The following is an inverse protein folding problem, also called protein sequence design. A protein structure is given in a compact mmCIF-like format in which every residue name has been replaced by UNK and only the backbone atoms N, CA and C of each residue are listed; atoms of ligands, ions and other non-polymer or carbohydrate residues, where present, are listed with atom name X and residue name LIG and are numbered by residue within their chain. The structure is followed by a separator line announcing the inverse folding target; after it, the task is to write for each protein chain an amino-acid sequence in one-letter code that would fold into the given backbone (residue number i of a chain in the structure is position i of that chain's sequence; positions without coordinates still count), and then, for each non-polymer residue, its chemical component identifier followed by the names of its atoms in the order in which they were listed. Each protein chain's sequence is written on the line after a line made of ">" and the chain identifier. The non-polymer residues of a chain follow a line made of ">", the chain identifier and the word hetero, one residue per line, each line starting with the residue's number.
data_IF_715503770105
#
_entry.id   IF_715503770105
#
_cell.length_a   1.000
_cell.length_b   1.000
_cell.length_c   1.000
_cell.angle_alpha   90.00
_cell.angle_beta   90.00
_cell.angle_gamma   90.00
#
_symmetry.space_group_name_H-M   'P 1'
#
loop_
_entity.id
_entity.type
_entity.pdbx_description
1 polymer ?
#
# COMPACT_ATOMS: atom_id res chain seq x y z
N UNK A 1 6.86 -68.06 -11.98
CA UNK A 1 5.48 -67.00 -12.22
C UNK A 1 5.83 -65.89 -13.15
N UNK A 2 5.57 -65.33 -14.66
CA UNK A 2 5.46 -64.62 -15.22
C UNK A 2 4.21 -63.82 -15.07
N UNK A 3 4.13 -62.66 -14.69
CA UNK A 3 3.44 -61.51 -14.87
C UNK A 3 3.33 -61.43 -16.31
N UNK A 4 1.73 -60.98 -16.83
CA UNK A 4 1.48 -60.65 -18.25
C UNK A 4 0.72 -59.06 -17.85
N UNK A 5 1.46 -57.96 -18.05
CA UNK A 5 0.92 -56.76 -17.92
C UNK A 5 0.03 -56.72 -19.07
N UNK A 6 -1.22 -56.34 -19.39
CA UNK A 6 -2.85 -55.91 -20.21
C UNK A 6 -2.92 -54.34 -20.25
N UNK A 7 -2.09 -53.95 -20.32
CA UNK A 7 -2.37 -51.95 -20.40
C UNK A 7 -3.63 -52.07 -21.77
N UNK A 8 -4.32 -51.22 -21.26
CA UNK A 8 -5.59 -50.95 -22.39
C UNK A 8 -5.42 -49.62 -22.42
N UNK A 9 -4.77 -49.24 -24.10
CA UNK A 9 -4.60 -48.10 -24.70
C UNK A 9 -5.52 -47.45 -24.09
N UNK A 10 -6.78 -47.10 -23.68
CA UNK A 10 -7.60 -46.28 -23.81
C UNK A 10 -7.33 -45.69 -22.13
N UNK A 11 -7.26 -46.97 -20.88
CA UNK A 11 -6.28 -46.38 -19.82
C UNK A 11 -5.13 -45.18 -19.75
N UNK A 12 -4.12 -46.14 -20.58
CA UNK A 12 -3.08 -45.02 -20.80
C UNK A 12 -3.59 -43.62 -20.98
N UNK A 13 -3.95 -43.42 -22.08
CA UNK A 13 -4.20 -42.52 -22.95
C UNK A 13 -4.88 -41.41 -21.68
N UNK A 14 -6.03 -42.07 -20.85
CA UNK A 14 -6.43 -41.15 -19.81
C UNK A 14 -5.67 -40.77 -18.81
N UNK A 15 -4.32 -41.86 -18.38
CA UNK A 15 -3.26 -41.65 -16.87
C UNK A 15 -2.88 -40.46 -17.66
N UNK A 16 -2.46 -40.50 -18.83
CA UNK A 16 -1.24 -39.54 -19.46
C UNK A 16 -1.99 -38.09 -18.96
N UNK A 17 -3.19 -37.95 -19.86
CA UNK A 17 -4.22 -36.33 -20.07
C UNK A 17 -4.02 -35.87 -18.54
N UNK A 18 -4.44 -37.22 -17.40
CA UNK A 18 -4.35 -36.35 -15.96
C UNK A 18 -3.36 -36.29 -15.77
N UNK A 19 -1.87 -36.84 -15.69
CA UNK A 19 -0.63 -36.84 -15.39
C UNK A 19 -0.28 -35.18 -15.92
N UNK A 20 -0.59 -34.85 -17.38
CA UNK A 20 -0.20 -34.08 -17.79
C UNK A 20 -1.27 -32.65 -17.21
N UNK A 21 -2.03 -32.92 -17.00
CA UNK A 21 -3.05 -31.68 -16.79
C UNK A 21 -2.78 -31.69 -15.13
N UNK A 22 -2.55 -32.57 -14.56
CA UNK A 22 -1.72 -32.28 -12.87
C UNK A 22 -0.75 -31.80 -12.91
N UNK A 23 0.18 -32.31 -13.63
CA UNK A 23 1.80 -31.22 -13.86
C UNK A 23 1.39 -29.56 -13.97
N UNK A 24 0.52 -29.77 -15.60
CA UNK A 24 0.36 -28.28 -15.92
C UNK A 24 -0.90 -27.30 -14.48
N UNK A 25 -1.76 -27.80 -14.07
CA UNK A 25 -2.03 -27.18 -12.95
C UNK A 25 -1.28 -27.07 -11.30
N UNK A 26 0.02 -27.72 -11.22
CA UNK A 26 0.62 -27.83 -10.13
C UNK A 26 1.75 -26.75 -10.36
N UNK A 27 2.26 -26.77 -12.22
CA UNK A 27 3.10 -25.35 -12.56
C UNK A 27 2.67 -24.14 -12.39
N UNK A 28 0.95 -23.94 -13.04
CA UNK A 28 0.33 -22.60 -12.73
C UNK A 28 0.67 -22.35 -11.11
N UNK A 29 0.26 -22.92 -10.25
CA UNK A 29 0.09 -23.11 -8.74
C UNK A 29 1.28 -22.53 -8.45
N UNK A 30 2.20 -23.21 -8.99
CA UNK A 30 3.95 -22.81 -8.38
C UNK A 30 4.30 -21.07 -9.29
N UNK A 31 3.63 -21.21 -10.15
CA UNK A 31 4.28 -19.91 -10.77
C UNK A 31 3.36 -18.70 -10.19
N UNK A 32 2.04 -19.39 -9.57
CA UNK A 32 1.48 -17.95 -9.14
C UNK A 32 1.99 -18.00 -7.99
N UNK A 33 2.29 -19.01 -6.98
CA UNK A 33 2.87 -18.42 -5.63
C UNK A 33 4.04 -17.90 -5.39
N UNK A 34 4.79 -17.07 -6.25
CA UNK A 34 5.94 -16.50 -6.06
C UNK A 34 4.94 -15.01 -6.45
N UNK A 35 4.17 -14.53 -6.74
CA UNK A 35 3.39 -13.69 -7.41
C UNK A 35 1.64 -13.08 -6.41
N UNK A 36 2.09 -13.88 -5.25
CA UNK A 36 0.68 -13.62 -4.59
C UNK A 36 1.47 -12.48 -3.46
N UNK A 37 0.40 -11.09 -3.58
CA UNK A 37 0.42 -10.17 -2.61
C UNK A 37 0.07 -10.55 -1.43
N UNK A 38 0.45 -10.97 -0.51
CA UNK A 38 0.57 -11.22 0.62
C UNK A 38 -0.48 -10.62 1.93
N UNK A 39 -2.06 -10.01 1.19
CA UNK A 39 -2.65 -9.22 2.20
C UNK A 39 -2.92 -10.25 3.64
N UNK A 40 -3.14 -11.39 3.78
CA UNK A 40 -3.72 -12.41 4.60
C UNK A 40 -3.01 -13.84 5.01
N UNK A 41 -2.38 -13.88 5.92
CA UNK A 41 -1.80 -15.15 6.19
C UNK A 41 -2.15 -15.13 8.04
N UNK A 42 -2.90 -16.62 8.65
CA UNK A 42 -3.29 -16.42 9.69
C UNK A 42 -2.34 -16.43 10.80
N UNK A 43 -0.93 -16.73 10.45
CA UNK A 43 0.57 -16.73 11.12
C UNK A 43 1.59 -15.90 10.96
N UNK A 44 1.57 -15.02 10.35
CA UNK A 44 2.56 -14.13 9.56
C UNK A 44 2.53 -13.06 8.94
N UNK A 45 3.53 -12.09 8.69
CA UNK A 45 3.10 -10.31 8.77
C UNK A 45 2.77 -9.98 7.26
N UNK A 46 1.50 -9.56 7.61
CA UNK A 46 0.06 -8.82 6.66
C UNK A 46 0.46 -7.50 6.18
N UNK A 47 0.30 -7.03 5.31
CA UNK A 47 0.11 -5.69 4.77
C UNK A 47 -0.70 -5.36 5.87
N UNK A 48 -1.27 -4.23 5.75
CA UNK A 48 -2.63 -3.32 6.08
C UNK A 48 -2.95 -2.56 5.20
N UNK A 49 -3.85 -2.43 4.64
CA UNK A 49 -4.82 -1.90 3.57
C UNK A 49 -6.08 -1.21 3.43
N UNK A 50 -6.67 -2.22 4.67
CA UNK A 50 -8.23 -1.12 5.67
C UNK A 50 -8.23 -1.91 6.87
N UNK A 51 -8.92 -0.92 7.77
CA UNK A 51 -9.77 -0.95 8.48
C UNK A 51 -11.67 -2.36 8.16
N UNK A 52 -11.35 -3.02 9.32
CA UNK A 52 -13.17 -3.53 9.24
C UNK A 52 -13.85 -2.64 10.28
N UNK A 53 -14.04 -2.14 9.92
CA UNK A 53 -15.25 -1.17 10.67
C UNK A 53 -16.48 -0.90 9.96
N UNK A 54 -17.92 -0.40 10.55
CA UNK A 54 -18.91 -0.15 10.25
C UNK A 54 -18.85 1.49 10.07
N UNK A 55 -17.81 2.09 11.06
CA UNK A 55 -17.56 3.11 10.97
C UNK A 55 -17.21 4.23 9.53
N UNK A 56 -17.98 5.51 9.38
CA UNK A 56 -17.24 5.57 7.93
C UNK A 56 -16.42 6.40 8.44
N UNK A 57 -15.24 5.77 8.33
CA UNK A 57 -14.03 6.57 8.16
C UNK A 57 -12.96 6.06 7.27
N UNK A 58 -11.80 7.13 7.09
CA UNK A 58 -11.26 6.68 5.68
C UNK A 58 -9.72 7.47 5.52
N UNK A 59 -8.67 6.58 5.33
CA UNK A 59 -7.55 7.28 5.75
C UNK A 59 -7.05 7.86 4.35
N UNK A 60 -6.61 9.45 4.27
CA UNK A 60 -6.12 9.83 2.83
C UNK A 60 -4.55 9.94 3.12
N UNK A 61 -4.05 9.36 1.81
CA UNK A 61 -2.58 8.73 1.64
C UNK A 61 -2.10 9.00 0.19
N UNK A 62 -0.57 9.87 0.16
CA UNK A 62 0.05 10.29 -0.86
C UNK A 62 1.48 10.15 -0.68
N UNK A 63 1.67 9.29 -1.88
CA UNK A 63 2.92 8.51 -2.19
C UNK A 63 4.01 9.77 -2.97
N UNK A 64 4.87 9.64 -2.23
CA UNK A 64 6.16 11.12 -3.10
C UNK A 64 7.15 10.13 -3.61
N UNK A 65 7.58 10.33 -4.84
CA UNK A 65 9.13 10.30 -5.31
C UNK A 65 9.67 11.06 -5.93
N UNK A 66 9.06 11.75 -6.54
CA UNK A 66 9.87 13.54 -7.09
C UNK A 66 9.01 14.20 -7.44
N UNK A 67 9.58 15.82 -7.61
CA UNK A 67 9.31 16.47 -8.55
C UNK A 67 8.80 17.84 -6.60
N UNK A 68 8.54 18.57 -7.03
CA UNK A 68 8.17 19.89 -6.15
C UNK A 68 6.93 20.88 -6.25
N UNK A 69 6.89 20.51 -6.86
CA UNK A 69 4.79 21.57 -7.41
C UNK A 69 3.81 21.24 -6.87
N UNK A 70 3.52 19.89 -6.69
CA UNK A 70 2.01 19.41 -6.07
C UNK A 70 2.23 19.56 -4.52
N UNK A 71 3.07 19.20 -3.46
CA UNK A 71 3.20 19.26 -2.52
C UNK A 71 2.02 20.18 -1.45
N UNK A 72 2.78 21.44 -1.44
CA UNK A 72 2.17 22.72 -1.44
C UNK A 72 0.91 22.63 -1.46
N UNK A 73 0.22 22.90 -3.28
CA UNK A 73 -1.15 23.24 -3.63
C UNK A 73 -2.12 21.46 -2.64
N UNK A 74 -1.57 20.32 -2.46
CA UNK A 74 -2.14 19.31 -1.73
C UNK A 74 -2.36 20.19 -0.04
N UNK A 75 -1.51 20.06 0.30
CA UNK A 75 -1.41 20.78 1.78
C UNK A 75 -2.57 22.02 1.59
N UNK A 76 -2.69 23.25 0.83
CA UNK A 76 -2.99 23.89 1.12
C UNK A 76 -5.10 23.40 1.02
N UNK A 77 -5.23 22.76 -0.07
CA UNK A 77 -6.58 21.82 0.28
C UNK A 77 -6.80 21.55 1.39
N UNK A 78 -6.02 20.45 2.06
CA UNK A 78 -6.34 19.79 3.40
C UNK A 78 -6.60 20.60 4.30
N UNK A 79 -5.71 21.76 4.42
CA UNK A 79 -5.83 22.71 5.76
C UNK A 79 -7.52 23.67 5.50
N UNK A 80 -7.67 23.70 4.02
CA UNK A 80 -8.49 24.66 3.87
C UNK A 80 -9.98 24.14 3.63
N UNK A 81 -10.06 22.76 3.94
CA UNK A 81 -10.73 21.48 3.66
C UNK A 81 -11.32 20.64 4.94
N UNK A 82 -10.02 21.75 6.27
CA UNK A 82 -9.79 20.92 7.88
C UNK A 82 -10.07 19.22 7.96
N UNK A 83 -8.95 19.16 7.15
CA UNK A 83 -8.20 17.77 7.26
C UNK A 83 -7.18 17.54 8.15
N UNK A 84 -7.40 16.88 9.61
CA UNK A 84 -6.48 16.87 10.26
C UNK A 84 -5.56 15.98 9.92
N UNK A 85 -6.02 14.96 9.47
CA UNK A 85 -5.50 13.16 9.55
C UNK A 85 -5.08 13.65 8.19
N UNK A 86 -3.72 13.03 7.67
CA UNK A 86 -3.20 12.23 6.43
C UNK A 86 -1.96 12.06 6.32
N UNK A 87 -0.94 11.36 5.69
CA UNK A 87 -0.12 10.42 5.57
C UNK A 87 0.43 10.58 4.39
N UNK A 88 1.81 11.00 4.36
CA UNK A 88 2.44 11.00 3.30
C UNK A 88 3.98 10.14 3.25
N UNK A 89 3.71 8.96 2.03
CA UNK A 89 4.48 8.65 2.10
C UNK A 89 5.81 8.61 0.96
N UNK A 90 6.91 9.30 1.46
CA UNK A 90 8.15 9.79 0.91
C UNK A 90 9.25 8.65 0.67
N UNK A 91 9.90 9.25 -0.70
CA UNK A 91 11.01 8.32 -1.08
C UNK A 91 12.60 9.05 -0.34
N UNK A 92 12.81 8.66 0.50
CA UNK A 92 13.89 9.21 1.28
C UNK A 92 15.01 10.16 0.04
N UNK A 93 15.16 9.43 -0.98
CA UNK A 93 16.29 9.98 -1.91
C UNK A 93 15.62 11.36 -2.46
N UNK A 94 14.45 11.37 -2.59
CA UNK A 94 13.44 12.85 -2.52
C UNK A 94 13.96 13.54 -1.60
N UNK A 95 13.27 13.21 -0.64
CA UNK A 95 13.51 13.50 0.66
C UNK A 95 14.77 14.31 1.15
N UNK A 96 16.08 14.04 0.86
CA UNK A 96 17.28 14.52 0.87
C UNK A 96 17.54 15.55 -0.06
N UNK A 97 17.02 15.73 -0.82
CA UNK A 97 16.75 16.61 -1.72
C UNK A 97 15.81 18.16 -1.51
N UNK A 98 14.92 17.66 -1.13
CA UNK A 98 13.89 18.51 -0.98
C UNK A 98 13.68 18.70 0.83
N UNK A 99 14.24 18.34 1.94
CA UNK A 99 14.19 18.76 3.49
C UNK A 99 12.99 20.21 3.65
N UNK A 100 13.11 20.85 2.50
CA UNK A 100 12.26 21.75 3.40
C UNK A 100 10.52 21.78 2.82
N UNK A 101 10.06 20.68 2.05
CA UNK A 101 8.82 19.93 1.49
C UNK A 101 8.40 18.79 3.05
N UNK A 102 9.73 18.14 2.81
CA UNK A 102 9.33 17.27 4.49
C UNK A 102 8.98 18.24 5.46
N UNK A 103 9.66 19.49 6.22
CA UNK A 103 9.31 20.17 7.25
C UNK A 103 8.30 20.76 6.70
N UNK A 104 7.40 21.21 5.73
CA UNK A 104 5.98 21.68 5.60
C UNK A 104 5.38 20.76 5.73
N UNK A 105 5.34 19.60 5.22
CA UNK A 105 4.49 18.00 5.37
C UNK A 105 4.15 18.24 7.41
N UNK A 106 5.36 18.32 7.82
CA UNK A 106 5.20 17.98 9.15
C UNK A 106 4.87 19.08 9.51
N UNK A 107 5.02 20.51 9.88
CA UNK A 107 4.88 21.67 10.28
C UNK A 107 3.05 21.55 9.70
N UNK A 108 2.52 20.93 8.77
CA UNK A 108 1.03 21.04 8.58
C UNK A 108 0.53 20.20 9.58
N UNK A 109 0.96 19.30 10.25
CA UNK A 109 0.42 18.65 11.31
C UNK A 109 0.54 17.01 9.98
N UNK A 110 0.84 16.52 9.41
CA UNK A 110 0.92 14.88 8.60
C UNK A 110 2.03 14.65 8.90
N UNK A 111 1.39 13.06 9.34
CA UNK A 111 2.05 11.86 8.90
C UNK A 111 2.88 11.93 8.27
N UNK A 112 4.18 11.04 8.33
CA UNK A 112 5.24 11.02 7.12
C UNK A 112 5.56 9.12 7.21
N UNK A 113 5.43 8.73 6.17
CA UNK A 113 5.98 7.33 6.33
C UNK A 113 6.85 7.24 5.50
N UNK A 114 7.52 6.03 5.11
CA UNK A 114 8.36 6.27 4.55
C UNK A 114 8.10 4.80 3.08
N UNK A 115 8.62 5.55 1.88
CA UNK A 115 8.83 4.94 0.70
C UNK A 115 9.73 4.33 0.39
N UNK A 116 10.72 3.68 0.84
CA UNK A 116 11.56 3.54 0.51
C UNK A 116 12.98 4.68 0.24
N UNK A 117 14.38 4.22 0.06
CA UNK A 117 14.83 4.96 -0.60
C UNK A 117 14.80 5.10 -1.82
N UNK A 118 15.70 4.25 -2.65
CA UNK A 118 15.15 4.10 -4.02
C UNK A 118 13.59 3.77 -4.63
N UNK A 119 13.29 4.27 -5.24
CA UNK A 119 11.96 4.08 -5.88
C UNK A 119 12.13 3.16 -7.06
N UNK A 120 12.83 1.70 -6.43
CA UNK A 120 12.70 0.57 -7.36
C UNK A 120 11.34 -0.73 -6.64
N UNK A 121 11.49 -1.86 -7.07
CA UNK A 121 10.53 -2.99 -6.47
C UNK A 121 11.79 -4.04 -5.91
N UNK A 122 11.14 -4.18 -4.46
CA UNK A 122 11.97 -4.88 -3.49
C UNK A 122 11.74 -6.02 -3.69
N UNK A 123 11.09 -6.88 -4.66
CA UNK A 123 10.32 -8.29 -4.85
C UNK A 123 11.46 -8.49 -6.15
N UNK A 124 12.12 -7.44 -6.58
CA UNK A 124 13.24 -8.09 -7.65
C UNK A 124 14.50 -8.20 -7.38
N UNK A 125 14.65 -7.35 -5.70
CA UNK A 125 16.50 -6.83 -5.32
C UNK A 125 16.08 -8.53 -4.33
N UNK A 126 17.53 -8.43 -3.59
CA UNK A 126 18.08 -9.38 -2.85
C UNK A 126 17.80 -8.66 -0.95
N UNK A 127 17.90 -9.67 -0.40
CA UNK A 127 17.28 -9.15 1.16
C UNK A 127 18.26 -7.89 1.59
N UNK A 128 19.89 -8.27 1.29
CA UNK A 128 20.62 -7.28 1.83
C UNK A 128 20.35 -5.94 1.09
N UNK A 129 19.99 -5.93 -0.30
CA UNK A 129 20.21 -4.46 -0.75
C UNK A 129 18.22 -3.65 -0.24
N UNK A 130 17.76 -5.00 0.16
CA UNK A 130 16.20 -3.91 0.80
C UNK A 130 16.73 -3.94 2.20
N UNK A 131 17.19 -4.30 3.05
CA UNK A 131 17.91 -3.87 4.12
C UNK A 131 18.77 -2.81 4.58
N UNK A 132 19.49 -2.57 3.09
CA UNK A 132 20.36 -1.57 2.92
C UNK A 132 19.63 -0.08 2.93
N UNK A 133 18.42 -0.45 1.96
CA UNK A 133 17.71 0.52 1.17
C UNK A 133 16.59 0.93 2.38
N UNK A 134 16.06 0.19 3.62
CA UNK A 134 15.05 0.63 4.56
C UNK A 134 16.33 1.08 5.60
N UNK A 135 17.23 0.96 5.71
CA UNK A 135 17.88 1.72 7.03
C UNK A 135 18.12 2.89 6.29
N UNK A 136 18.37 2.94 5.25
CA UNK A 136 19.15 4.38 4.79
C UNK A 136 18.13 5.32 4.82
N UNK A 137 16.66 4.44 4.11
CA UNK A 137 15.24 5.44 4.37
C UNK A 137 14.89 6.29 5.70
N UNK A 138 15.08 5.38 7.09
CA UNK A 138 14.92 5.00 8.10
C UNK A 138 15.83 6.55 8.49
N UNK A 139 17.17 6.12 8.14
CA UNK A 139 18.53 7.11 8.54
C UNK A 139 17.88 8.96 8.02
N UNK A 140 17.58 8.75 6.81
CA UNK A 140 17.15 9.85 6.26
C UNK A 140 16.01 10.97 6.82
N UNK A 141 14.96 9.78 6.65
CA UNK A 141 13.65 10.48 6.88
C UNK A 141 13.84 11.38 8.90
N UNK A 142 14.16 10.57 9.21
CA UNK A 142 14.46 10.58 11.29
C UNK A 142 15.28 11.61 11.08
N UNK A 143 16.68 12.06 10.05
CA UNK A 143 17.45 13.30 10.57
C UNK A 143 16.53 14.40 10.00
N UNK A 144 15.71 14.70 9.57
CA UNK A 144 14.79 15.54 8.56
C UNK A 144 13.86 15.79 9.73
N UNK A 145 12.85 14.62 9.86
CA UNK A 145 11.38 15.26 10.62
C UNK A 145 12.03 14.50 11.90
N UNK A 146 13.52 14.46 12.88
CA UNK A 146 13.48 14.19 13.89
C UNK A 146 12.68 12.79 14.88
N UNK A 147 12.33 11.71 13.62
CA UNK A 147 11.06 10.84 14.42
C UNK A 147 11.38 9.55 13.25
N UNK A 148 11.05 8.53 14.00
CA UNK A 148 11.24 7.23 13.40
C UNK A 148 10.07 6.93 12.35
N UNK A 149 10.45 6.99 11.35
CA UNK A 149 8.95 6.37 10.25
C UNK A 149 8.65 5.08 10.95
N UNK A 150 7.45 4.72 11.15
CA UNK A 150 7.04 3.37 11.47
C UNK A 150 6.12 2.66 10.30
N UNK A 151 6.07 3.82 9.64
CA UNK A 151 5.01 2.83 8.62
C UNK A 151 5.67 2.74 7.20
N UNK A 152 5.75 1.51 6.60
CA UNK A 152 6.39 1.33 4.96
C UNK A 152 5.20 0.93 4.10
N UNK A 153 5.35 1.85 3.01
CA UNK A 153 4.35 1.67 1.41
C UNK A 153 6.03 1.47 0.54
N UNK A 154 5.83 0.09 0.41
CA UNK A 154 7.14 -0.28 -0.42
C UNK A 154 6.90 0.32 -2.05
N UNK A 155 7.97 0.98 -2.78
CA UNK A 155 7.90 1.36 -3.97
C UNK A 155 6.88 0.33 -4.75
N UNK A 156 6.30 1.11 -5.97
CA UNK A 156 4.89 0.58 -6.50
C UNK A 156 3.90 -0.19 -6.14
N UNK A 157 3.80 -0.35 -4.51
CA UNK A 157 2.90 -1.30 -3.83
C UNK A 157 3.68 -2.44 -4.03
N UNK A 158 4.57 -3.11 -4.34
CA UNK A 158 4.72 -4.45 -4.68
C UNK A 158 5.73 -4.94 -3.86
N UNK A 159 4.85 -5.90 -2.64
CA UNK A 159 6.01 -7.07 -1.98
C UNK A 159 5.84 -8.51 -2.13
N UNK A 160 6.61 -9.61 -1.49
CA UNK A 160 6.36 -10.70 -1.28
C UNK A 160 6.92 -11.08 0.77
N UNK A 161 6.17 -12.09 1.10
CA UNK A 161 6.61 -12.42 2.31
C UNK A 161 7.85 -11.86 2.88
N UNK A 162 9.01 -12.07 2.06
CA UNK A 162 10.59 -11.69 2.33
C UNK A 162 10.25 -10.39 2.85
N UNK A 163 9.75 -9.21 2.01
CA UNK A 163 9.74 -7.64 2.02
C UNK A 163 8.48 -7.42 3.51
N UNK A 164 7.58 -8.26 3.63
CA UNK A 164 7.08 -8.15 4.85
C UNK A 164 7.97 -8.64 6.19
N UNK A 165 8.52 -9.51 6.15
CA UNK A 165 9.70 -9.84 7.25
C UNK A 165 10.77 -8.66 7.21
N UNK A 166 11.56 -8.28 6.70
CA UNK A 166 12.38 -7.75 6.28
C UNK A 166 11.77 -6.29 6.70
N UNK A 167 10.55 -5.84 6.45
CA UNK A 167 9.90 -4.60 7.16
C UNK A 167 9.76 -4.83 8.63
N UNK A 168 9.28 -5.45 9.13
CA UNK A 168 8.78 -5.79 10.08
C UNK A 168 10.20 -5.77 11.59
N UNK A 169 11.66 -6.81 10.57
CA UNK A 169 12.39 -6.57 11.45
C UNK A 169 13.24 -5.34 11.63
N UNK A 170 12.91 -4.15 10.98
CA UNK A 170 13.32 -2.70 10.85
C UNK A 170 11.98 -1.56 11.95
N UNK A 171 10.66 -2.55 12.84
CA UNK A 171 9.73 -1.87 13.10
C UNK A 171 8.96 -1.01 12.16
N UNK A 172 8.65 -1.82 10.95
CA UNK A 172 7.54 -0.95 10.07
C UNK A 172 6.58 -2.00 9.90
N UNK A 173 5.58 -0.91 9.84
CA UNK A 173 4.16 -2.09 9.53
C UNK A 173 3.96 -1.63 8.09
N UNK A 174 3.91 -2.71 7.05
CA UNK A 174 3.55 -2.38 6.08
C UNK A 174 2.14 -2.26 5.29
N UNK A 175 2.14 -0.77 4.48
CA UNK A 175 0.27 -0.29 4.56
C UNK A 175 0.63 -0.48 2.96
N UNK A 176 -0.62 -1.09 2.28
CA UNK A 176 -1.07 -0.99 0.98
C UNK A 176 -2.30 0.10 1.00
N UNK A 177 -3.33 -0.06 0.31
CA UNK A 177 -4.52 0.72 0.25
C UNK A 177 -5.52 0.07 -0.31
N UNK A 178 -6.72 -0.19 -0.21
CA UNK A 178 -8.21 -0.31 -0.67
C UNK A 178 -8.53 0.14 -2.17
N UNK A 179 -8.25 1.72 -1.55
CA UNK A 179 -9.13 2.66 -2.85
C UNK A 179 -7.74 3.54 -3.46
N UNK A 180 -7.90 2.71 -4.85
CA UNK A 180 -6.34 3.06 -5.80
C UNK A 180 -7.48 4.13 -6.94
N UNK A 181 -6.50 5.83 -6.33
CA UNK A 181 -7.62 6.81 -7.33
C UNK A 181 -7.18 7.13 -9.07
N UNK A 182 -5.93 6.20 -9.06
CA UNK A 182 -5.06 6.07 -10.12
C UNK A 182 -5.20 7.71 -11.05
N UNK A 183 -4.63 8.54 -10.11
CA UNK A 183 -4.59 9.87 -10.55
C UNK A 183 -3.03 10.18 -10.93
N UNK A 184 -2.09 9.15 -10.88
CA UNK A 184 -0.99 9.27 -11.21
C UNK A 184 -0.72 8.66 -13.03
N UNK A 185 -2.56 9.06 -13.84
CA UNK A 185 -2.69 8.57 -14.94
C UNK A 185 -3.15 9.87 -15.57
N UNK A 186 -3.10 10.42 -14.79
CA UNK A 186 -3.76 12.07 -15.12
C UNK A 186 -5.22 11.80 -16.12
N UNK A 187 -6.06 11.07 -15.66
CA UNK A 187 -7.36 10.23 -16.19
C UNK A 187 -8.54 11.93 -16.29
N UNK A 188 -8.27 12.66 -15.66
CA UNK A 188 -9.73 13.49 -15.63
C UNK A 188 -10.23 13.90 -14.16
N UNK A 189 -10.23 14.81 -13.55
CA UNK A 189 -10.54 15.45 -12.00
C UNK A 189 -11.46 14.58 -12.32
N UNK A 190 -13.03 14.28 -12.66
CA UNK A 190 -14.44 13.84 -12.44
C UNK A 190 -13.90 12.46 -12.50
N UNK A 191 -12.61 11.67 -13.26
CA UNK A 191 -12.78 10.36 -13.10
C UNK A 191 -11.94 9.73 -11.92
N UNK A 192 -10.96 10.81 -11.51
CA UNK A 192 -10.67 10.41 -10.29
C UNK A 192 -11.64 10.45 -9.10
N UNK A 193 -12.80 11.53 -8.85
CA UNK A 193 -13.54 11.54 -7.88
C UNK A 193 -13.70 10.57 -7.90
N UNK A 194 -15.20 9.83 -9.12
CA UNK A 194 -15.59 9.36 -9.34
C UNK A 194 -14.88 7.93 -8.72
N UNK A 195 -13.91 7.50 -9.24
CA UNK A 195 -13.05 6.41 -8.71
C UNK A 195 -12.95 6.34 -7.41
N UNK A 196 -12.60 7.14 -6.80
CA UNK A 196 -12.74 7.05 -5.26
C UNK A 196 -14.08 7.43 -4.41
N UNK A 197 -15.03 8.31 -4.34
CA UNK A 197 -16.27 8.45 -4.17
C UNK A 197 -17.10 7.29 -4.41
N UNK A 198 -17.10 6.75 -5.45
CA UNK A 198 -18.38 5.69 -6.04
C UNK A 198 -17.90 4.53 -5.48
N UNK A 199 -16.22 3.96 -5.00
CA UNK A 199 -16.31 2.50 -4.28
C UNK A 199 -15.60 3.09 -2.85
N UNK A 200 -15.42 4.24 -2.47
CA UNK A 200 -15.24 4.45 -0.89
C UNK A 200 -16.26 3.35 -0.26
N UNK A 201 -15.80 2.37 0.75
CA UNK A 201 -16.41 1.89 2.16
C UNK A 201 -15.77 2.07 3.57
N UNK A 202 -16.10 2.38 4.61
CA UNK A 202 -16.22 2.32 6.01
C UNK A 202 -14.33 1.69 5.91
N UNK A 203 -13.39 2.56 6.62
CA UNK A 203 -12.17 1.84 7.35
C UNK A 203 -11.15 2.07 5.87
N UNK A 204 -11.75 2.50 4.90
CA UNK A 204 -10.47 2.16 3.34
C UNK A 204 -9.42 3.41 3.73
N UNK A 205 -8.41 3.02 2.93
CA UNK A 205 -7.02 3.82 2.78
C UNK A 205 -6.98 3.77 1.41
N UNK A 206 -7.36 5.20 1.29
CA UNK A 206 -7.06 6.06 -0.11
C UNK A 206 -6.00 6.26 -0.60
N UNK A 207 -5.35 5.65 -1.99
CA UNK A 207 -3.84 5.72 -2.43
C UNK A 207 -4.40 7.18 -3.62
N UNK A 208 -3.61 8.17 -3.34
CA UNK A 208 -3.40 9.70 -4.04
C UNK A 208 -1.97 9.62 -4.62
N UNK A 209 -1.36 10.58 -5.08
CA UNK A 209 -0.43 10.78 -5.40
C UNK A 209 0.32 12.59 -5.51
N UNK A 210 1.64 12.82 -4.85
CA UNK A 210 1.94 14.39 -4.14
C UNK A 210 3.19 14.49 -5.10
N UNK A 211 3.64 13.60 -6.27
CA UNK A 211 4.55 13.97 -7.00
C UNK A 211 4.29 14.96 -8.03
N UNK A 212 4.93 15.36 -9.35
CA UNK A 212 4.61 16.08 -9.98
C UNK A 212 4.21 15.52 -11.46
N UNK A 213 4.35 14.13 -11.54
CA UNK A 213 3.10 13.67 -12.62
C UNK A 213 1.82 13.71 -12.03
N UNK A 214 1.40 13.59 -10.96
CA UNK A 214 0.51 13.75 -10.30
C UNK A 214 -0.49 15.18 -10.50
N UNK A 215 -0.82 15.98 -11.68
CA UNK A 215 -1.15 16.91 -12.44
C UNK A 215 -2.84 17.49 -12.12
N UNK A 216 -3.50 16.50 -11.38
CA UNK A 216 -5.00 16.72 -11.47
C UNK A 216 -5.37 16.32 -9.54
N UNK A 217 -4.60 15.95 -9.02
CA UNK A 217 -5.16 14.89 -7.64
C UNK A 217 -5.14 16.35 -6.72
N UNK A 218 -4.11 17.68 -6.57
CA UNK A 218 -4.71 19.18 -5.83
C UNK A 218 -5.93 19.27 -6.26
N UNK A 219 -6.71 19.28 -7.53
CA UNK A 219 -7.85 19.53 -8.57
C UNK A 219 -9.06 18.68 -7.47
N UNK A 220 -9.02 17.26 -7.81
CA UNK A 220 -9.73 16.38 -7.15
C UNK A 220 -10.29 16.43 -5.88
N UNK A 221 -8.74 16.44 -5.16
CA UNK A 221 -8.61 16.62 -3.50
C UNK A 221 -10.15 17.33 -2.99
N UNK A 222 -9.97 18.82 -3.45
CA UNK A 222 -11.70 19.56 -2.89
C UNK A 222 -12.84 18.85 -2.70
N UNK A 223 -12.98 18.18 -3.97
CA UNK A 223 -14.26 17.32 -4.33
C UNK A 223 -14.13 15.87 -3.30
N UNK A 224 -13.39 15.42 -3.66
CA UNK A 224 -13.54 14.05 -2.93
C UNK A 224 -13.92 14.43 -1.56
N UNK A 225 -13.12 15.33 -0.98
CA UNK A 225 -13.27 15.49 0.70
C UNK A 225 -14.45 16.45 0.77
N UNK A 226 -15.26 17.31 -0.13
CA UNK A 226 -16.43 17.50 0.03
C UNK A 226 -17.29 16.38 0.39
N UNK A 227 -17.40 15.52 -0.80
CA UNK A 227 -18.34 14.88 -1.15
C UNK A 227 -18.46 13.41 0.06
N UNK A 228 -16.77 13.37 0.29
CA UNK A 228 -16.96 11.98 1.69
C UNK A 228 -17.74 12.33 2.96
N UNK A 229 -16.62 13.71 3.10
CA UNK A 229 -17.70 14.40 4.44
C UNK A 229 -19.08 14.49 4.35
N UNK A 230 -19.64 15.35 3.13
CA UNK A 230 -21.27 14.91 2.79
C UNK A 230 -21.89 13.28 2.85
N UNK A 231 -21.04 12.98 3.03
CA UNK A 231 -21.66 10.96 3.01
C UNK A 231 -21.26 10.90 4.53
N UNK A 232 -21.22 11.79 5.28
CA UNK A 232 -20.38 11.47 6.97
C UNK A 232 -19.38 10.87 6.86
N UNK A 233 -17.87 11.06 5.92
CA UNK A 233 -17.02 10.29 6.43
C UNK A 233 -16.12 11.17 7.22
N UNK A 234 -15.50 10.66 8.11
CA UNK A 234 -14.33 11.46 8.88
C UNK A 234 -12.98 10.93 8.44
N UNK A 235 -12.03 11.79 8.17
CA UNK A 235 -10.83 11.42 8.28
C UNK A 235 -9.69 11.23 9.05
N UNK A 236 -8.94 10.01 8.47
CA UNK A 236 -8.00 9.29 10.23
C UNK A 236 -6.73 8.95 10.02
N UNK A 237 -5.87 8.90 10.60
CA UNK A 237 -4.52 8.54 10.45
C UNK A 237 -5.03 6.73 10.04
N UNK A 238 -3.74 6.32 9.53
CA UNK A 238 -3.40 4.89 9.62
C UNK A 238 -3.40 3.94 10.74
N UNK A 239 -2.48 4.45 11.65
CA UNK A 239 -2.14 4.09 13.11
C UNK A 239 -3.35 4.40 13.94
N UNK A 240 -4.76 5.21 13.46
CA UNK A 240 -6.02 5.29 14.48
C UNK A 240 -6.92 3.79 13.62
N UNK A 241 -6.85 3.91 12.41
CA UNK A 241 -7.71 2.64 11.84
C UNK A 241 -7.28 1.67 12.44
N UNK A 242 -5.64 1.31 12.47
CA UNK A 242 -5.31 -0.34 12.67
C UNK A 242 -5.66 -0.24 13.99
N UNK A 243 -5.58 0.63 15.17
CA UNK A 243 -5.91 0.15 16.18
C UNK A 243 -7.85 0.03 16.85
N UNK A 244 -8.50 0.83 15.55
CA UNK A 244 -10.01 0.21 15.63
C UNK A 244 -10.35 -1.35 15.17
N UNK A 245 -9.17 -1.69 14.14
CA UNK A 245 -9.08 -2.75 13.47
C UNK A 245 -8.80 -4.44 14.70
N UNK A 246 -8.82 -3.42 15.53
CA UNK A 246 -8.09 -4.70 16.78
C UNK A 246 -9.58 -5.08 17.50
N UNK A 247 -10.48 -3.88 18.34
CA UNK A 247 -11.19 -4.25 19.28
C UNK A 247 -12.66 -5.08 19.04
N UNK A 248 -12.14 -6.22 18.91
CA UNK A 248 -13.72 -7.58 19.28
C UNK A 248 -13.13 -8.67 20.20
N UNK A 249 -12.62 -7.94 21.47
CA UNK A 249 -12.57 -8.54 22.58
C UNK A 249 -14.19 -8.89 22.61
N UNK A 250 -15.02 -9.71 22.34
CA UNK A 250 -16.37 -10.09 23.22
C UNK A 250 -15.64 -10.83 24.49
N UNK A 251 -16.16 -10.52 25.64
CA UNK A 251 -15.82 -10.81 26.84
C UNK A 251 -17.09 -11.35 26.64
N UNK A 252 -17.37 -12.69 26.49
CA UNK A 252 -18.07 -13.76 26.63
C UNK A 252 -18.58 -13.90 28.16
N UNK A 253 -19.25 -13.53 28.80
CA UNK A 253 -19.17 -14.09 30.19
C UNK A 253 -20.40 -14.99 29.80
#
# INVERSE_FOLDING_TARGET
>A
MKFFWVLRAKKIKQLTIILLTAFFCASLLYLERSHLMVFSTPEGPQAFHKAETDEKVAALTFNISWGEQRVKPIIDVLQSKKVEEATFFISASWAERHPELVELIQEAGYHIGSHGYQYKNYTTWEDEKIRKDLRQSQQVISSITGEKPTLLRPPNGDFDKRVLNLAESYDYTVVHWSINSRDYENPGVDAIVRQVVDHISPGDIVLMHASDSAKQTHKALPIIIDQLKGKGYHFRSIEELMADAHPTHDEIK
#
